data_IF_107995563335
#
_entry.id   IF_107995563335
#
_cell.length_a   1.000
_cell.length_b   1.000
_cell.length_c   1.000
_cell.angle_alpha   90.00
_cell.angle_beta   90.00
_cell.angle_gamma   90.00
#
_symmetry.space_group_name_H-M   'P 1'
#
loop_
_entity.id
_entity.type
_entity.pdbx_description
1 polymer ?
#
# COMPACT_ATOMS: atom_id res chain seq x y z
N UNK A 1 10.77 -46.42 -52.47
CA UNK A 1 10.95 -45.97 -50.58
C UNK A 1 10.16 -44.71 -50.60
N UNK A 2 9.17 -44.41 -49.72
CA UNK A 2 8.10 -42.89 -49.75
C UNK A 2 9.56 -42.09 -48.98
N UNK A 3 9.57 -40.66 -48.65
CA UNK A 3 10.04 -39.81 -48.68
C UNK A 3 9.58 -39.96 -46.72
N UNK A 4 10.73 -39.43 -45.78
CA UNK A 4 10.07 -39.46 -44.44
C UNK A 4 9.40 -38.03 -44.21
N UNK A 5 8.36 -38.03 -43.84
CA UNK A 5 8.09 -36.71 -42.88
C UNK A 5 8.82 -36.36 -41.97
N UNK A 6 9.03 -34.67 -42.80
CA UNK A 6 10.04 -33.37 -41.59
C UNK A 6 9.50 -33.54 -40.32
N UNK A 7 10.27 -33.86 -39.08
CA UNK A 7 9.87 -33.28 -37.91
C UNK A 7 9.24 -32.00 -37.51
N UNK A 8 10.00 -31.08 -38.13
CA UNK A 8 9.43 -29.38 -37.91
C UNK A 8 8.26 -29.03 -38.26
N UNK A 9 6.89 -29.82 -38.49
CA UNK A 9 5.47 -29.58 -38.18
C UNK A 9 5.05 -29.97 -37.32
N UNK A 10 5.93 -30.73 -36.36
CA UNK A 10 5.26 -31.79 -35.35
C UNK A 10 5.02 -30.67 -33.86
N UNK A 11 5.61 -29.46 -33.57
CA UNK A 11 6.07 -28.86 -32.51
C UNK A 11 5.80 -27.12 -32.82
N UNK A 12 4.99 -26.56 -32.64
CA UNK A 12 4.65 -25.15 -32.83
C UNK A 12 5.11 -24.62 -31.88
N UNK A 13 6.25 -23.39 -32.16
CA UNK A 13 7.20 -23.06 -31.42
C UNK A 13 6.74 -21.96 -30.02
N UNK A 14 6.85 -22.35 -28.94
CA UNK A 14 6.10 -21.95 -28.11
C UNK A 14 6.82 -20.31 -27.81
N UNK A 15 7.64 -20.13 -28.64
CA UNK A 15 8.49 -19.00 -28.10
C UNK A 15 7.79 -17.78 -28.76
N UNK A 16 7.18 -17.81 -29.84
CA UNK A 16 6.70 -16.71 -30.61
C UNK A 16 5.97 -15.71 -29.88
N UNK A 17 4.63 -16.49 -28.63
CA UNK A 17 4.09 -15.40 -28.18
C UNK A 17 4.83 -14.36 -27.72
N UNK A 18 5.59 -14.92 -26.56
CA UNK A 18 6.36 -14.70 -26.01
C UNK A 18 7.10 -13.33 -26.21
N UNK A 19 7.95 -13.61 -27.64
CA UNK A 19 8.97 -12.19 -28.14
C UNK A 19 7.71 -11.56 -28.49
N UNK A 20 6.39 -11.24 -28.42
CA UNK A 20 5.59 -10.44 -29.39
C UNK A 20 5.37 -9.56 -28.23
N UNK A 21 4.75 -10.04 -27.26
CA UNK A 21 4.34 -9.45 -25.81
C UNK A 21 5.56 -8.82 -25.13
N UNK A 22 6.98 -9.19 -25.36
CA UNK A 22 7.91 -8.42 -24.92
C UNK A 22 8.22 -6.86 -25.89
N UNK A 23 8.16 -7.52 -26.86
CA UNK A 23 8.51 -6.09 -27.84
C UNK A 23 7.61 -5.38 -27.72
N UNK A 24 5.91 -5.61 -27.87
CA UNK A 24 4.71 -5.01 -27.36
C UNK A 24 5.31 -3.80 -26.23
N UNK A 25 5.75 -4.44 -25.32
CA UNK A 25 6.43 -3.97 -23.73
C UNK A 25 6.75 -2.85 -24.04
N UNK A 26 7.91 -3.30 -24.58
CA UNK A 26 9.33 -2.13 -24.94
C UNK A 26 9.07 -0.88 -25.64
N UNK A 27 7.74 -1.18 -26.70
CA UNK A 27 7.45 -0.18 -27.55
C UNK A 27 6.29 0.74 -26.49
N UNK A 28 5.44 0.24 -25.91
CA UNK A 28 5.25 0.96 -24.29
C UNK A 28 6.24 2.02 -23.57
N UNK A 29 6.35 1.27 -23.65
CA UNK A 29 7.40 1.95 -22.58
C UNK A 29 8.20 3.17 -22.61
N UNK A 30 8.89 3.17 -24.20
CA UNK A 30 9.88 3.97 -24.75
C UNK A 30 8.64 5.24 -25.14
N UNK A 31 6.99 4.63 -25.64
CA UNK A 31 6.73 5.90 -25.71
C UNK A 31 6.15 6.39 -24.38
N UNK A 32 6.12 6.23 -23.15
CA UNK A 32 5.70 6.56 -21.97
C UNK A 32 7.04 7.64 -21.34
N UNK A 33 8.03 7.48 -22.13
CA UNK A 33 9.39 8.10 -21.76
C UNK A 33 9.12 9.24 -22.72
N UNK A 34 8.87 9.02 -23.41
CA UNK A 34 8.30 10.02 -23.88
C UNK A 34 7.89 11.00 -23.99
N UNK A 35 6.62 10.80 -23.70
CA UNK A 35 5.34 11.68 -23.17
C UNK A 35 5.68 12.04 -21.39
N UNK A 36 6.73 11.57 -20.96
CA UNK A 36 6.99 12.12 -19.54
C UNK A 36 7.74 12.99 -19.71
N UNK A 37 8.97 13.07 -20.83
CA UNK A 37 9.51 14.27 -21.10
C UNK A 37 9.31 15.00 -21.55
N UNK A 38 8.20 14.93 -22.65
CA UNK A 38 7.85 15.97 -22.96
C UNK A 38 6.48 17.13 -22.26
N UNK A 39 6.12 16.20 -20.77
CA UNK A 39 5.61 16.79 -20.01
C UNK A 39 6.65 17.99 -19.42
N UNK A 40 7.90 17.32 -19.10
CA UNK A 40 8.91 17.85 -18.29
C UNK A 40 9.38 19.13 -19.09
N UNK A 41 9.44 18.93 -20.62
CA UNK A 41 10.25 20.14 -21.04
C UNK A 41 8.99 21.36 -21.11
N UNK A 42 7.11 20.67 -21.18
CA UNK A 42 6.60 21.95 -21.17
C UNK A 42 6.75 22.59 -19.50
N UNK A 43 6.51 22.16 -18.62
CA UNK A 43 6.68 22.37 -16.86
C UNK A 43 8.08 23.26 -17.01
N UNK A 44 8.99 23.19 -17.66
CA UNK A 44 10.32 24.00 -17.36
C UNK A 44 10.06 25.19 -18.08
N UNK A 45 9.34 25.11 -19.65
CA UNK A 45 8.85 26.27 -20.58
C UNK A 45 7.60 26.85 -20.16
N UNK A 46 7.21 26.30 -18.41
CA UNK A 46 6.13 27.52 -17.71
C UNK A 46 6.48 27.97 -16.41
N UNK A 47 7.86 28.15 -16.60
CA UNK A 47 8.53 29.12 -15.72
C UNK A 47 9.05 28.36 -14.45
N UNK A 48 9.99 26.94 -14.43
CA UNK A 48 10.30 26.78 -13.33
C UNK A 48 11.41 27.36 -13.14
N UNK A 49 11.37 28.73 -12.68
CA UNK A 49 12.76 29.14 -12.04
C UNK A 49 12.23 30.10 -10.70
N UNK A 50 11.38 29.89 -9.96
CA UNK A 50 10.48 30.66 -8.99
C UNK A 50 10.76 30.26 -7.94
N UNK A 51 11.32 28.67 -7.52
CA UNK A 51 10.89 27.82 -6.39
C UNK A 51 12.37 27.70 -5.50
N UNK A 52 13.39 28.42 -5.96
CA UNK A 52 15.17 28.23 -4.83
C UNK A 52 15.50 29.37 -4.99
N UNK A 53 15.13 30.83 -5.04
CA UNK A 53 15.12 31.92 -3.71
C UNK A 53 14.46 32.21 -2.74
N UNK A 54 14.66 32.05 -1.95
CA UNK A 54 14.21 31.68 -0.60
C UNK A 54 14.82 32.28 0.70
N UNK A 55 16.21 31.71 0.87
CA UNK A 55 16.95 31.86 1.93
C UNK A 55 18.05 33.29 2.20
N UNK A 56 17.44 34.27 2.23
CA UNK A 56 18.05 35.48 2.40
C UNK A 56 17.15 36.10 3.22
N UNK A 57 17.02 36.51 4.52
CA UNK A 57 16.32 37.35 5.25
C UNK A 57 16.79 38.55 4.98
N UNK A 58 16.20 39.72 5.60
CA UNK A 58 16.31 40.84 6.27
C UNK A 58 15.31 40.96 7.31
N UNK A 59 16.00 41.59 8.79
CA UNK A 59 15.56 42.03 9.72
C UNK A 59 14.44 43.79 9.87
N UNK A 60 13.61 43.29 10.42
CA UNK A 60 12.79 44.63 11.10
C UNK A 60 11.69 45.64 10.06
N UNK A 61 10.44 46.11 10.47
CA UNK A 61 10.25 46.79 11.48
C UNK A 61 8.60 46.43 11.59
N UNK A 62 7.88 46.87 12.70
CA UNK A 62 7.01 46.43 12.77
C UNK A 62 5.60 47.99 12.32
N UNK A 63 4.59 47.42 12.00
CA UNK A 63 3.43 48.20 11.78
C UNK A 63 1.58 47.47 11.51
N UNK A 64 0.61 47.88 12.50
CA UNK A 64 -0.83 46.77 12.77
C UNK A 64 -1.28 46.99 10.97
N UNK A 65 -2.64 46.64 10.93
CA UNK A 65 -3.22 45.79 10.15
C UNK A 65 -4.21 46.60 9.58
N UNK A 66 -4.31 46.97 8.00
CA UNK A 66 -5.79 47.57 7.39
C UNK A 66 -6.52 46.17 7.09
N UNK A 67 -7.98 46.40 7.04
CA UNK A 67 -8.58 45.34 7.18
C UNK A 67 -9.20 44.63 6.19
N UNK A 68 -9.77 43.64 5.61
CA UNK A 68 -10.81 43.10 5.13
C UNK A 68 -10.51 42.88 3.56
N UNK A 69 -10.38 41.94 3.13
CA UNK A 69 -10.82 41.35 2.19
C UNK A 69 -11.45 39.98 2.62
N UNK A 70 -12.74 39.78 2.32
CA UNK A 70 -13.88 38.85 2.95
C UNK A 70 -13.94 37.74 1.45
N UNK A 71 -12.87 36.63 1.54
CA UNK A 71 -12.97 35.52 0.74
C UNK A 71 -13.97 34.82 1.32
N UNK A 72 -15.06 34.94 0.57
CA UNK A 72 -16.39 34.13 1.37
C UNK A 72 -16.06 32.40 0.69
N UNK A 73 -15.10 31.68 1.66
CA UNK A 73 -15.09 30.74 1.69
C UNK A 73 -16.23 29.89 2.30
N UNK A 74 -17.38 29.28 1.31
CA UNK A 74 -18.15 28.20 2.14
C UNK A 74 -17.73 27.62 2.88
N UNK A 75 -18.14 27.07 4.03
CA UNK A 75 -17.34 25.45 4.60
C UNK A 75 -17.86 24.37 3.54
N UNK A 76 -17.18 24.17 2.63
CA UNK A 76 -17.39 22.96 2.05
C UNK A 76 -16.48 21.85 3.35
N UNK A 77 -17.28 21.14 3.71
CA UNK A 77 -16.70 20.36 4.74
C UNK A 77 -15.53 19.83 4.20
N UNK A 78 -13.72 20.40 4.46
CA UNK A 78 -12.84 19.27 4.93
C UNK A 78 -13.24 18.46 5.81
N UNK A 79 -13.66 16.90 4.30
CA UNK A 79 -14.09 15.74 5.28
C UNK A 79 -12.74 15.59 5.78
N UNK A 80 -13.08 15.94 7.27
CA UNK A 80 -11.91 15.54 8.45
C UNK A 80 -11.16 13.66 8.08
N UNK A 81 -10.39 13.93 7.93
CA UNK A 81 -9.43 12.26 7.30
C UNK A 81 -10.30 11.12 9.20
N UNK A 82 -10.29 10.49 8.81
CA UNK A 82 -10.81 9.36 9.94
C UNK A 82 -9.56 8.49 10.18
N UNK A 83 -9.56 7.52 11.16
CA UNK A 83 -8.60 6.77 10.96
C UNK A 83 -8.98 5.18 9.67
N UNK A 84 -8.41 4.53 9.10
CA UNK A 84 -8.52 3.86 8.26
C UNK A 84 -8.04 2.55 8.26
N UNK A 85 -9.54 1.76 9.03
CA UNK A 85 -9.44 0.54 9.11
C UNK A 85 -9.20 -0.22 7.93
N UNK A 86 -9.74 -0.14 6.51
CA UNK A 86 -9.37 -1.05 5.18
C UNK A 86 -7.75 -0.67 5.07
N UNK A 87 -7.40 0.62 5.35
CA UNK A 87 -5.47 0.40 5.15
C UNK A 87 -5.01 -0.49 5.91
N UNK A 88 -5.35 0.22 7.14
CA UNK A 88 -4.73 -1.29 8.17
C UNK A 88 -4.77 -2.80 7.90
N UNK A 89 -5.44 -2.80 7.62
CA UNK A 89 -5.97 -4.49 6.65
C UNK A 89 -4.71 -4.67 5.95
N UNK A 90 -4.56 -3.43 4.63
CA UNK A 90 -3.65 -3.78 3.57
C UNK A 90 -2.44 -3.95 4.56
N UNK A 91 -1.95 -2.78 5.08
CA UNK A 91 -0.82 -2.66 5.41
C UNK A 91 -0.47 -3.59 6.81
N UNK A 92 -1.24 -4.71 7.16
CA UNK A 92 -1.13 -5.47 8.18
C UNK A 92 -0.91 -7.09 7.12
N UNK A 93 -1.88 -7.21 6.32
CA UNK A 93 -1.55 -8.24 5.26
C UNK A 93 -0.21 -7.98 4.53
N UNK A 94 0.38 -6.90 4.25
CA UNK A 94 1.75 -6.60 3.19
C UNK A 94 2.37 -7.06 4.11
N UNK A 95 2.99 -6.70 5.80
CA UNK A 95 3.71 -6.72 6.87
C UNK A 95 3.58 -8.62 6.85
N UNK A 96 2.74 -8.95 6.98
CA UNK A 96 2.70 -10.45 7.33
C UNK A 96 3.41 -10.97 6.03
N UNK A 97 2.77 -10.78 4.66
CA UNK A 97 3.33 -11.54 3.26
C UNK A 97 4.93 -11.41 3.43
N UNK A 98 5.31 -10.08 3.75
CA UNK A 98 6.87 -9.45 3.25
C UNK A 98 7.79 -10.17 4.39
N UNK A 99 7.33 -10.57 5.64
CA UNK A 99 7.96 -11.44 7.06
C UNK A 99 8.17 -12.79 6.30
N UNK A 100 7.01 -13.54 5.77
CA UNK A 100 6.74 -14.94 5.48
C UNK A 100 7.76 -15.10 4.31
N UNK A 101 7.41 -14.37 3.37
CA UNK A 101 8.24 -14.15 2.31
C UNK A 101 9.63 -14.22 2.68
N UNK A 102 10.26 -13.32 3.62
CA UNK A 102 11.62 -13.21 4.13
C UNK A 102 12.13 -14.13 4.64
N UNK A 103 11.32 -14.98 5.79
CA UNK A 103 11.50 -16.62 6.11
C UNK A 103 12.08 -17.66 4.79
N UNK A 104 11.59 -17.72 4.34
CA UNK A 104 11.39 -18.74 3.35
C UNK A 104 13.28 -18.13 2.30
N UNK A 105 13.79 -16.85 2.38
CA UNK A 105 15.19 -16.49 1.93
C UNK A 105 16.37 -17.14 3.11
N UNK A 106 15.49 -16.59 5.10
CA UNK A 106 16.60 -16.59 5.82
C UNK A 106 17.06 -18.05 5.99
N UNK A 107 16.12 -18.97 5.84
CA UNK A 107 16.76 -20.68 5.80
C UNK A 107 17.23 -21.30 5.72
N UNK A 108 17.91 -20.63 3.93
CA UNK A 108 18.96 -20.83 3.19
C UNK A 108 20.03 -19.81 3.26
N UNK A 109 19.51 -18.66 3.25
CA UNK A 109 20.60 -17.72 3.41
C UNK A 109 21.32 -16.81 4.56
N UNK A 110 20.30 -17.04 5.88
CA UNK A 110 20.61 -16.50 7.01
C UNK A 110 19.92 -15.06 7.24
N UNK A 111 19.35 -14.33 8.48
CA UNK A 111 18.82 -13.20 8.73
C UNK A 111 19.17 -11.95 7.89
N UNK A 112 21.27 -11.99 7.78
CA UNK A 112 21.93 -10.88 7.41
C UNK A 112 21.33 -10.73 5.70
N UNK A 113 20.96 -11.76 5.20
CA UNK A 113 21.33 -11.88 3.49
C UNK A 113 20.06 -10.18 3.33
N UNK A 114 20.72 -9.70 2.46
CA UNK A 114 20.47 -8.72 1.51
C UNK A 114 18.87 -8.93 1.18
N UNK A 115 17.93 -9.57 0.63
CA UNK A 115 16.93 -9.98 0.26
C UNK A 115 15.89 -10.40 1.39
N UNK A 116 16.22 -10.52 2.76
CA UNK A 116 15.72 -10.89 4.21
C UNK A 116 15.83 -9.14 4.61
N UNK A 117 16.70 -8.61 4.78
CA UNK A 117 16.93 -7.71 5.16
C UNK A 117 16.25 -6.27 4.47
N UNK A 118 15.65 -6.76 2.96
CA UNK A 118 14.68 -5.91 2.19
C UNK A 118 13.52 -6.49 2.87
N UNK A 119 12.77 -7.53 3.07
CA UNK A 119 11.47 -7.53 3.54
C UNK A 119 11.35 -7.24 4.34
N UNK A 120 12.47 -7.20 5.95
CA UNK A 120 11.89 -6.89 7.03
C UNK A 120 11.99 -5.14 6.83
N UNK A 121 12.61 -4.63 6.15
CA UNK A 121 12.60 -3.18 5.93
C UNK A 121 11.07 -3.13 5.71
N UNK A 122 10.46 -3.90 4.01
CA UNK A 122 9.06 -3.49 3.83
C UNK A 122 8.18 -3.49 5.43
N UNK A 123 8.14 -4.75 5.27
CA UNK A 123 7.14 -4.80 7.21
C UNK A 123 7.30 -3.57 7.83
N UNK A 124 8.75 -3.02 8.40
CA UNK A 124 9.06 -1.78 9.34
C UNK A 124 7.70 -0.71 8.56
N UNK A 125 8.34 -0.08 7.25
CA UNK A 125 7.96 0.71 6.37
C UNK A 125 6.03 0.86 6.66
N UNK A 126 5.58 -0.61 6.27
CA UNK A 126 4.43 -0.47 5.94
C UNK A 126 4.11 -0.35 7.86
N UNK A 127 4.12 -0.70 9.02
CA UNK A 127 3.83 -0.39 10.73
C UNK A 127 3.89 0.64 10.33
N UNK A 128 4.90 1.65 10.06
CA UNK A 128 5.51 2.96 10.38
C UNK A 128 4.12 4.07 9.42
N UNK A 129 3.96 3.60 8.42
CA UNK A 129 3.01 4.14 7.94
C UNK A 129 1.38 4.13 7.88
N UNK A 130 0.70 2.97 8.43
CA UNK A 130 -0.18 2.84 8.76
C UNK A 130 -0.42 3.48 10.70
N UNK A 131 0.89 3.57 11.13
CA UNK A 131 0.80 3.95 12.34
C UNK A 131 0.71 5.58 12.55
N UNK A 132 1.45 6.20 11.32
CA UNK A 132 1.65 7.66 11.66
C UNK A 132 0.56 8.34 10.45
N UNK A 133 -0.50 7.81 9.65
CA UNK A 133 -1.06 8.00 8.67
C UNK A 133 -2.34 7.74 9.07
N UNK A 134 -2.94 6.14 8.72
CA UNK A 134 -3.86 5.67 9.15
C UNK A 134 -4.64 5.54 10.36
N UNK A 135 -3.44 5.45 11.55
CA UNK A 135 -4.09 4.80 12.67
C UNK A 135 -3.31 6.38 13.41
N UNK A 136 -3.06 7.73 13.07
CA UNK A 136 -2.39 8.66 13.84
C UNK A 136 -3.82 8.90 14.99
N UNK A 137 -3.02 9.64 16.51
CA UNK A 137 -4.24 9.54 16.82
C UNK A 137 -5.06 10.74 17.50
N UNK A 138 -4.49 12.03 16.38
CA UNK A 138 -5.74 12.45 16.31
C UNK A 138 -7.14 11.85 14.62
N UNK A 139 -7.03 11.36 14.03
CA UNK A 139 -7.66 10.28 13.43
C UNK A 139 -8.57 9.27 14.12
N UNK A 140 -7.59 8.72 14.90
CA UNK A 140 -8.43 7.78 15.87
C UNK A 140 -9.39 8.47 16.88
N UNK A 141 -9.14 9.62 17.20
CA UNK A 141 -9.88 10.96 18.32
C UNK A 141 -11.28 10.54 17.74
N UNK A 142 -11.15 10.38 16.21
CA UNK A 142 -12.76 11.03 15.83
C UNK A 142 -13.46 9.97 15.42
N UNK A 143 -12.52 8.31 15.80
CA UNK A 143 -13.94 7.43 15.23
C UNK A 143 -14.50 7.20 16.92
N UNK A 144 -15.64 6.13 16.71
CA UNK A 144 -16.57 5.97 17.90
C UNK A 144 -16.68 4.65 17.85
N UNK A 145 -17.62 3.71 18.98
CA UNK A 145 -17.63 2.41 19.47
C UNK A 145 -16.86 1.60 18.71
N UNK A 146 -17.00 0.46 18.01
CA UNK A 146 -16.46 -0.81 17.70
C UNK A 146 -15.19 -0.59 16.80
N UNK A 147 -15.25 0.51 16.07
CA UNK A 147 -14.39 1.16 14.97
C UNK A 147 -13.11 1.56 15.92
N UNK A 148 -13.47 2.53 17.10
CA UNK A 148 -12.45 3.35 17.14
C UNK A 148 -11.37 2.07 18.20
N UNK A 149 -12.15 0.88 19.32
CA UNK A 149 -11.83 0.24 20.12
C UNK A 149 -10.94 -0.80 18.84
N UNK A 150 -11.27 -1.15 17.61
CA UNK A 150 -10.58 -1.86 16.56
C UNK A 150 -9.59 -1.12 16.26
N UNK A 151 -9.57 -0.05 15.83
CA UNK A 151 -8.19 1.12 15.57
C UNK A 151 -7.47 1.56 16.96
N UNK A 152 -7.65 1.47 18.37
CA UNK A 152 -6.95 1.43 19.55
C UNK A 152 -6.00 0.03 19.36
N UNK A 153 -6.83 -0.91 19.58
CA UNK A 153 -6.09 -2.53 19.36
C UNK A 153 -5.15 -2.91 18.31
N UNK A 154 -5.72 -2.21 16.77
CA UNK A 154 -4.37 -2.28 16.10
C UNK A 154 -3.39 -1.37 16.12
N UNK A 155 -3.59 -0.45 16.65
CA UNK A 155 -2.58 0.73 16.95
C UNK A 155 -0.84 -0.32 17.58
N UNK A 156 -1.65 -0.69 19.16
CA UNK A 156 -1.02 -1.52 19.99
C UNK A 156 -0.38 -2.59 19.57
N UNK A 157 -0.96 -3.48 18.94
CA UNK A 157 -0.66 -4.60 18.00
C UNK A 157 0.69 -4.25 17.12
N UNK A 158 0.47 -3.30 15.99
CA UNK A 158 1.35 -2.67 15.61
C UNK A 158 3.12 -2.22 15.94
N UNK A 159 2.66 -1.15 17.18
CA UNK A 159 3.65 -1.41 17.69
C UNK A 159 4.61 -2.62 18.16
N UNK A 160 3.99 -3.30 19.29
CA UNK A 160 4.29 -4.44 19.86
C UNK A 160 5.03 -5.36 18.61
N UNK A 161 4.51 -5.48 17.56
CA UNK A 161 4.94 -5.52 16.12
C UNK A 161 6.29 -5.74 15.40
N UNK A 162 6.06 -4.08 15.74
CA UNK A 162 7.21 -3.33 15.38
C UNK A 162 9.00 -3.60 16.15
N UNK A 163 8.26 -3.61 17.27
CA UNK A 163 9.50 -3.94 18.38
C UNK A 163 10.10 -5.72 18.14
N UNK A 164 9.11 -6.65 17.91
CA UNK A 164 9.72 -7.70 17.66
C UNK A 164 10.03 -7.81 16.27
N UNK A 165 9.79 -7.53 15.38
CA UNK A 165 10.75 -7.41 14.23
C UNK A 165 12.25 -6.65 14.43
N UNK A 166 12.02 -5.12 15.46
CA UNK A 166 13.07 -5.26 15.32
C UNK A 166 14.31 -5.90 16.13
N UNK A 167 13.95 -6.76 17.03
CA UNK A 167 14.32 -7.84 18.00
C UNK A 167 15.13 -8.83 17.01
N UNK A 168 14.64 -9.00 16.11
CA UNK A 168 15.10 -10.18 15.15
C UNK A 168 16.60 -10.19 14.53
N UNK A 169 16.49 -11.03 14.73
CA UNK A 169 18.50 -11.71 15.06
C UNK A 169 18.78 -12.95 14.63
N UNK A 170 17.82 -13.89 14.35
CA UNK A 170 18.27 -15.46 14.17
C UNK A 170 17.07 -15.60 13.19
N UNK A 171 16.66 -16.90 12.87
CA UNK A 171 15.78 -17.43 11.72
C UNK A 171 14.76 -17.47 12.70
N UNK A 172 14.55 -18.10 13.67
CA UNK A 172 13.95 -18.55 14.82
C UNK A 172 12.59 -17.07 15.48
N UNK A 173 13.92 -16.13 15.86
CA UNK A 173 13.27 -15.18 15.87
C UNK A 173 11.98 -14.16 15.02
N UNK A 174 12.79 -14.30 13.32
CA UNK A 174 11.84 -14.00 12.43
C UNK A 174 11.02 -15.04 12.39
N UNK A 175 10.81 -16.38 12.21
CA UNK A 175 9.70 -16.84 12.48
C UNK A 175 8.76 -16.70 13.33
N UNK A 176 8.93 -16.44 14.71
CA UNK A 176 7.89 -15.85 15.67
C UNK A 176 7.21 -14.25 15.25
N UNK A 177 8.25 -13.60 14.94
CA UNK A 177 7.44 -12.25 14.09
C UNK A 177 6.64 -12.49 13.31
N UNK A 178 7.07 -13.42 12.02
CA UNK A 178 5.80 -13.49 10.80
C UNK A 178 4.51 -14.01 11.66
N UNK A 179 4.81 -15.58 12.39
CA UNK A 179 3.73 -16.03 13.01
C UNK A 179 2.74 -14.88 13.44
N UNK A 180 3.29 -14.51 14.58
CA UNK A 180 2.24 -12.89 15.43
C UNK A 180 1.94 -11.44 13.97
N UNK A 181 2.68 -11.44 13.16
CA UNK A 181 2.58 -10.80 11.88
C UNK A 181 0.84 -11.50 10.98
N UNK A 182 0.90 -12.57 11.48
CA UNK A 182 -0.41 -13.62 10.63
C UNK A 182 -1.32 -13.66 11.66
N UNK A 183 -1.23 -13.99 12.83
CA UNK A 183 -1.74 -13.78 13.89
C UNK A 183 -2.68 -12.65 13.76
N UNK A 184 -1.75 -11.26 14.44
CA UNK A 184 -2.49 -10.15 14.43
C UNK A 184 -3.64 -9.90 13.36
N UNK A 185 -2.79 -10.17 11.76
CA UNK A 185 -3.67 -10.31 10.68
C UNK A 185 -4.97 -10.67 10.52
N UNK A 186 -5.15 -12.22 11.10
CA UNK A 186 -6.25 -13.00 11.39
C UNK A 186 -7.43 -12.34 12.13
N UNK A 187 -6.53 -11.95 13.30
CA UNK A 187 -7.60 -11.24 14.26
C UNK A 187 -8.25 -9.95 14.14
N UNK A 188 -7.36 -9.11 13.29
CA UNK A 188 -7.98 -7.97 12.71
C UNK A 188 -8.87 -8.42 12.22
N UNK A 189 -9.45 -8.92 11.00
CA UNK A 189 -9.99 -9.19 10.04
C UNK A 189 -11.46 -9.85 10.96
N UNK A 190 -10.90 -10.63 12.03
CA UNK A 190 -12.16 -11.42 12.46
C UNK A 190 -12.97 -10.39 13.16
N UNK A 191 -12.33 -9.08 14.04
CA UNK A 191 -12.19 -8.01 14.76
C UNK A 191 -13.47 -7.39 14.01
N UNK A 192 -12.92 -6.93 12.54
CA UNK A 192 -13.44 -6.06 11.85
C UNK A 192 -14.60 -6.63 10.70
N UNK A 193 -14.86 -8.12 10.86
CA UNK A 193 -15.87 -8.62 10.53
C UNK A 193 -17.24 -8.37 11.68
N UNK A 194 -16.80 -8.14 13.36
CA UNK A 194 -17.85 -8.07 14.39
C UNK A 194 -18.17 -6.83 14.29
N UNK A 195 -17.43 -5.79 14.06
CA UNK A 195 -17.85 -4.27 13.78
C UNK A 195 -19.25 -4.03 12.95
N UNK A 196 -20.18 -3.75 13.78
CA UNK A 196 -21.90 -3.41 13.39
C UNK A 196 -21.80 -2.36 12.40
N UNK A 197 -22.63 -2.92 11.37
CA UNK A 197 -22.73 -2.08 9.94
C UNK A 197 -23.00 -0.71 9.96
N UNK A 198 -23.57 -0.75 11.27
CA UNK A 198 -24.19 0.76 11.18
C UNK A 198 -23.23 2.03 12.13
N UNK A 199 -22.16 1.25 12.85
CA UNK A 199 -21.29 2.04 13.41
C UNK A 199 -20.07 2.32 11.81
N UNK A 200 -19.83 0.90 11.25
CA UNK A 200 -18.84 1.24 10.15
C UNK A 200 -18.82 1.93 8.83
N UNK A 201 -18.97 3.32 8.70
CA UNK A 201 -19.31 4.31 7.46
C UNK A 201 -18.34 3.95 6.23
N UNK A 202 -16.81 3.44 6.71
CA UNK A 202 -16.19 2.85 5.93
C UNK A 202 -16.36 1.42 5.16
N UNK A 203 -16.78 0.58 6.25
CA UNK A 203 -17.39 -1.02 6.07
C UNK A 203 -18.17 -0.65 5.06
N UNK A 204 -19.15 0.28 4.95
CA UNK A 204 -20.69 -0.60 4.13
C UNK A 204 -20.19 -0.57 2.42
N UNK A 205 -19.22 0.03 1.59
CA UNK A 205 -18.56 -0.20 0.60
C UNK A 205 -18.01 -1.05 0.01
N UNK A 206 -17.06 -0.89 1.29
CA UNK A 206 -16.18 -2.22 1.17
C UNK A 206 -16.99 -3.46 1.09
N UNK A 207 -17.72 -4.12 2.30
CA UNK A 207 -18.52 -5.09 2.22
C UNK A 207 -19.78 -5.49 1.62
N UNK A 208 -20.01 -4.00 0.51
CA UNK A 208 -21.15 -4.39 -0.46
C UNK A 208 -20.40 -4.56 -1.76
N UNK A 209 -19.30 -4.40 -1.69
CA UNK A 209 -17.94 -4.56 -2.71
C UNK A 209 -17.92 -6.11 -3.23
N UNK A 210 -17.52 -6.67 -2.08
CA UNK A 210 -17.23 -8.39 -1.29
C UNK A 210 -18.53 -8.89 -1.50
N UNK A 211 -19.13 -8.19 -1.05
CA UNK A 211 -20.75 -9.15 -1.07
C UNK A 211 -21.28 -9.28 -2.56
N UNK A 212 -21.06 -8.87 -3.13
CA UNK A 212 -21.02 -8.45 -4.93
C UNK A 212 -20.06 -9.45 -5.72
N UNK A 213 -19.23 -9.55 -5.32
CA UNK A 213 -18.40 -9.98 -5.76
C UNK A 213 -18.38 -11.96 -5.63
N UNK A 214 -18.38 -12.15 -4.02
CA UNK A 214 -19.17 -13.46 -3.53
C UNK A 214 -19.93 -14.01 -4.45
N UNK A 215 -21.59 -12.95 -4.51
CA UNK A 215 -22.46 -13.34 -5.71
C UNK A 215 -22.01 -13.70 -6.88
N UNK A 216 -21.31 -12.82 -7.68
CA UNK A 216 -20.52 -13.19 -8.88
C UNK A 216 -19.59 -14.51 -9.25
N UNK A 217 -19.09 -14.49 -8.28
CA UNK A 217 -18.40 -15.94 -7.83
C UNK A 217 -19.52 -16.67 -8.30
N UNK A 218 -20.11 -16.91 -7.06
CA UNK A 218 -22.00 -18.41 -6.84
C UNK A 218 -22.12 -18.24 -8.10
N UNK A 219 -22.72 -17.20 -9.35
CA UNK A 219 -23.01 -16.90 -10.22
C UNK A 219 -22.47 -17.94 -11.28
N UNK A 220 -21.39 -17.62 -11.61
CA UNK A 220 -20.21 -18.44 -12.53
C UNK A 220 -20.03 -19.94 -12.14
N UNK A 221 -19.80 -20.18 -10.71
CA UNK A 221 -19.32 -21.72 -10.22
C UNK A 221 -21.06 -22.01 -10.04
N UNK A 222 -22.03 -21.92 -10.75
CA UNK A 222 -23.40 -22.28 -10.93
C UNK A 222 -23.97 -22.41 -12.33
N UNK A 223 -23.17 -21.38 -13.32
CA UNK A 223 -23.35 -21.96 -14.58
C UNK A 223 -22.17 -22.59 -15.66
N UNK A 224 -21.66 -23.57 -14.88
CA UNK A 224 -20.36 -24.38 -15.69
C UNK A 224 -20.84 -25.76 -15.10
#
# INVERSE_FOLDING_TARGET
>A
MPPKPSLSKLFPNPVGPLRKILREGREQLSKAEGDIRSVAEELQSLGGARLLAGLTAPVVEKEAPPEQNEISTSPGSISKGTACLPCSRDHLSVTSSALSEGIRFARDKGVKDHEVMRRVRIALDELNIMERIDLAPEEIAKLKGAEKDLADWTLKQSRDLRHAITAIKDVETMEQAAARASEITEEFMSRLWAVPAEECVTCGEVRERLREFIERRKRQTMSS
#
